data_IF_612070876638
#
_entry.id   IF_612070876638
#
_cell.length_a   1.000
_cell.length_b   1.000
_cell.length_c   1.000
_cell.angle_alpha   90.00
_cell.angle_beta   90.00
_cell.angle_gamma   90.00
#
_symmetry.space_group_name_H-M   'P 1'
#
loop_
_entity.id
_entity.type
_entity.pdbx_description
1 polymer ?
#
# COMPACT_ATOMS: atom_id res chain seq x y z
N UNK A 1 0.50 10.54 12.02
CA UNK A 1 0.49 9.23 11.12
C UNK A 1 -0.94 8.76 10.57
N UNK A 2 -1.88 9.77 10.01
CA UNK A 2 -2.69 8.98 9.10
C UNK A 2 -2.93 8.22 8.08
N UNK A 3 -1.43 8.57 7.17
CA UNK A 3 -1.21 8.07 5.71
C UNK A 3 -0.42 6.27 6.23
N UNK A 4 -0.20 6.56 7.20
CA UNK A 4 0.40 5.15 7.64
C UNK A 4 -0.34 4.23 7.83
N UNK A 5 -0.99 4.56 8.96
CA UNK A 5 -2.71 3.42 9.39
C UNK A 5 -3.34 3.19 8.03
N UNK A 6 -3.89 3.92 7.40
CA UNK A 6 -4.28 3.70 5.87
C UNK A 6 -3.44 2.53 5.18
N UNK A 7 -2.75 2.83 4.83
CA UNK A 7 -1.54 1.94 3.83
C UNK A 7 -1.78 0.16 5.02
N UNK A 8 -1.19 0.71 6.07
CA UNK A 8 -1.36 -0.81 7.20
C UNK A 8 -2.62 -1.46 7.22
N UNK A 9 -3.63 -0.73 7.15
CA UNK A 9 -4.97 -0.93 6.75
C UNK A 9 -5.46 -1.72 5.59
N UNK A 10 -5.23 -1.20 4.48
CA UNK A 10 -5.37 -1.79 3.64
C UNK A 10 -4.61 -2.60 2.89
N UNK A 11 -3.39 -2.91 3.22
CA UNK A 11 -2.72 -4.31 3.31
C UNK A 11 -2.22 -5.02 4.56
N UNK A 12 -3.22 -4.59 5.31
CA UNK A 12 -4.20 -5.66 6.28
C UNK A 12 -4.85 -7.04 5.88
N UNK A 13 -4.59 -8.14 7.08
CA UNK A 13 -5.20 -9.24 6.54
C UNK A 13 -6.83 -9.25 6.54
N UNK A 14 -7.22 -8.52 7.71
CA UNK A 14 -8.46 -7.97 7.50
C UNK A 14 -9.80 -7.33 5.71
N UNK A 15 -8.31 -6.59 5.40
CA UNK A 15 -9.03 -5.77 3.85
C UNK A 15 -8.21 -6.50 3.01
N UNK A 16 -7.38 -7.00 2.64
CA UNK A 16 -6.79 -7.74 1.96
C UNK A 16 -8.14 -8.96 1.04
N UNK A 17 -8.46 -9.37 1.69
CA UNK A 17 -9.32 -10.89 1.28
C UNK A 17 -10.74 -9.81 0.94
N UNK A 18 -10.46 -9.24 1.57
CA UNK A 18 -12.60 -8.15 0.71
C UNK A 18 -12.01 -6.78 0.16
N UNK A 19 -11.07 -6.84 -0.13
CA UNK A 19 -10.47 -5.65 -1.58
C UNK A 19 -10.02 -6.70 -2.53
N UNK A 20 -10.83 -6.95 -3.55
CA UNK A 20 -10.70 -7.75 -4.18
C UNK A 20 -10.27 -7.16 -5.59
N UNK A 21 -9.94 -5.84 -5.21
CA UNK A 21 -9.11 -5.10 -6.13
C UNK A 21 -7.71 -5.18 -5.99
N UNK A 22 -6.99 -4.57 -4.59
CA UNK A 22 -5.87 -4.57 -3.84
C UNK A 22 -5.51 -6.38 -4.35
N UNK A 23 -6.30 -6.76 -4.09
CA UNK A 23 -5.71 -8.52 -3.68
C UNK A 23 -5.32 -9.31 -5.48
N UNK A 24 -6.72 -8.81 -6.52
CA UNK A 24 -5.77 -8.56 -7.85
C UNK A 24 -4.94 -8.29 -8.65
N UNK A 25 -4.71 -6.68 -8.13
CA UNK A 25 -3.31 -5.89 -8.50
C UNK A 25 -2.07 -6.68 -7.38
N UNK A 26 -2.13 -7.00 -6.67
CA UNK A 26 -0.79 -8.27 -5.41
C UNK A 26 -0.49 -9.48 -6.53
N UNK A 27 -2.09 -10.03 -6.85
CA UNK A 27 -1.75 -11.39 -7.48
C UNK A 27 -1.29 -11.14 -9.42
N UNK A 28 -1.52 -10.09 -9.72
CA UNK A 28 -0.95 -9.64 -11.08
C UNK A 28 0.73 -9.61 -10.92
N UNK A 29 1.00 -9.13 -9.86
CA UNK A 29 2.91 -9.48 -10.12
C UNK A 29 3.40 -10.71 -8.65
N UNK A 30 4.29 -11.55 -9.59
CA UNK A 30 4.49 -12.28 -8.63
C UNK A 30 5.30 -12.58 -7.47
N UNK A 31 5.77 -11.20 -7.14
CA UNK A 31 6.47 -10.22 -6.23
C UNK A 31 5.64 -9.42 -5.11
N UNK A 32 3.96 -9.46 -5.49
CA UNK A 32 2.86 -8.35 -4.84
C UNK A 32 3.57 -7.30 -4.72
N UNK A 33 3.71 -6.11 -6.12
CA UNK A 33 3.94 -4.96 -6.20
C UNK A 33 2.87 -4.30 -6.50
N UNK A 34 2.53 -2.93 -5.93
CA UNK A 34 1.57 -2.71 -6.30
C UNK A 34 1.85 -1.16 -6.23
N UNK A 35 1.19 -0.44 -7.31
CA UNK A 35 1.70 1.38 -7.81
C UNK A 35 1.50 2.27 -7.27
N UNK A 36 2.46 2.70 -6.17
CA UNK A 36 1.52 3.74 -5.16
C UNK A 36 0.73 4.94 -5.83
N UNK A 37 1.33 5.10 -6.61
CA UNK A 37 0.02 6.46 -7.45
C UNK A 37 -0.92 5.84 -7.97
N UNK A 38 -1.48 4.38 -7.95
CA UNK A 38 -2.56 3.79 -8.34
C UNK A 38 -3.54 4.04 -6.63
N UNK A 39 -2.73 3.43 -5.46
CA UNK A 39 -3.17 3.62 -4.18
C UNK A 39 -3.46 4.91 -3.77
N UNK A 40 -2.72 6.02 -3.93
CA UNK A 40 -2.67 7.42 -4.09
C UNK A 40 -4.27 7.96 -4.92
N UNK A 41 -4.65 7.39 -5.56
CA UNK A 41 -6.42 7.21 -6.54
C UNK A 41 -7.22 6.64 -5.53
N UNK A 42 -6.55 5.94 -4.11
CA UNK A 42 -8.10 5.52 -3.86
C UNK A 42 -8.56 6.83 -2.41
N UNK A 43 -9.94 6.76 -2.30
CA UNK A 43 -10.64 7.48 -1.94
C UNK A 43 -10.38 8.12 -0.52
N UNK A 44 -9.97 7.18 0.56
CA UNK A 44 -9.17 8.04 1.85
C UNK A 44 -8.04 8.50 1.66
N UNK A 45 -7.11 7.71 0.59
CA UNK A 45 -5.81 8.53 0.59
C UNK A 45 -6.02 9.74 -0.20
N UNK A 46 -6.48 10.09 -1.46
CA UNK A 46 -7.17 10.73 -1.95
C UNK A 46 -7.96 12.46 -0.84
N UNK A 47 -8.84 11.83 -0.18
CA UNK A 47 -9.78 12.90 0.92
C UNK A 47 -8.69 13.03 1.79
N UNK A 48 -7.55 12.57 2.00
CA UNK A 48 -6.16 12.58 3.15
C UNK A 48 -5.32 13.88 2.03
N UNK A 49 -5.72 13.74 1.10
CA UNK A 49 -4.36 14.56 0.16
C UNK A 49 -3.28 13.79 -0.09
N UNK A 50 -2.44 12.78 0.49
CA UNK A 50 -1.73 12.14 0.61
C UNK A 50 -1.20 11.94 -0.79
N UNK A 51 0.40 12.03 -1.14
CA UNK A 51 1.16 12.20 -2.00
C UNK A 51 2.21 10.98 -2.28
N UNK A 52 2.49 10.83 -3.24
CA UNK A 52 3.75 9.67 -3.32
C UNK A 52 4.78 9.52 -2.44
N UNK A 53 5.11 11.04 -2.61
CA UNK A 53 6.10 11.35 -1.60
C UNK A 53 5.65 11.54 0.09
N UNK A 54 4.68 11.86 0.51
CA UNK A 54 4.19 11.77 1.75
C UNK A 54 4.38 9.54 1.92
N UNK A 55 3.18 9.17 1.22
CA UNK A 55 3.53 7.66 1.24
C UNK A 55 4.80 6.90 1.66
N UNK A 56 5.77 6.91 0.82
CA UNK A 56 7.10 6.85 0.59
C UNK A 56 8.02 6.90 1.90
N UNK A 57 7.60 8.34 2.36
CA UNK A 57 8.22 8.53 3.69
C UNK A 57 7.63 7.47 5.08
N UNK A 58 5.96 7.81 4.87
CA UNK A 58 5.32 7.55 6.09
C UNK A 58 5.33 5.65 6.28
N UNK A 59 5.68 4.76 5.10
CA UNK A 59 6.03 3.94 5.02
C UNK A 59 7.75 3.02 5.24
N UNK A 60 8.14 4.24 5.44
CA UNK A 60 9.84 4.24 5.40
C UNK A 60 10.46 3.21 6.47
N UNK A 61 9.11 3.63 7.39
CA UNK A 61 9.25 3.22 8.95
C UNK A 61 8.11 1.93 9.39
N UNK A 62 7.48 1.72 8.01
CA UNK A 62 6.27 0.58 8.60
C UNK A 62 6.80 -1.00 8.54
N UNK A 63 6.55 -1.54 9.35
CA UNK A 63 7.02 -2.99 9.35
C UNK A 63 5.91 -3.99 8.70
N UNK A 64 4.99 -3.26 7.79
CA UNK A 64 4.00 -3.94 7.96
C UNK A 64 4.19 -4.11 5.96
N UNK A 65 4.56 -2.98 5.16
CA UNK A 65 4.85 -2.55 3.85
C UNK A 65 6.13 -2.07 3.69
N UNK A 66 6.49 -1.88 2.16
CA UNK A 66 7.58 -1.60 2.29
C UNK A 66 7.15 -1.05 0.45
N UNK A 67 8.35 -0.23 0.21
CA UNK A 67 8.41 0.22 -0.70
C UNK A 67 9.77 0.06 -2.00
N UNK A 68 9.57 0.32 -3.13
CA UNK A 68 10.52 0.03 -3.97
C UNK A 68 12.32 0.85 -3.80
N UNK A 69 13.08 0.51 -4.55
CA UNK A 69 14.35 1.70 -4.59
C UNK A 69 13.63 2.97 -5.42
N UNK A 70 12.70 2.67 -6.00
CA UNK A 70 12.61 3.95 -7.41
C UNK A 70 11.20 4.41 -6.83
N UNK A 71 10.72 4.29 -5.30
CA UNK A 71 9.44 4.73 -4.17
C UNK A 71 7.59 5.14 -5.56
N UNK A 72 7.85 3.77 -6.16
CA UNK A 72 6.95 4.02 -7.33
C UNK A 72 5.98 2.67 -7.29
N UNK A 73 6.56 1.76 -6.69
CA UNK A 73 5.96 0.69 -6.00
C UNK A 73 5.88 0.48 -4.35
N UNK A 74 4.62 -0.15 -4.28
CA UNK A 74 4.59 -0.28 -2.66
C UNK A 74 4.19 -2.09 -2.61
N UNK A 75 4.56 -2.83 -1.46
CA UNK A 75 4.11 -3.87 -1.38
C UNK A 75 3.64 -4.51 0.18
N UNK A 76 3.51 -5.76 0.34
CA UNK A 76 3.38 -5.91 2.04
C UNK A 76 4.94 -7.22 2.05
N UNK A 77 5.63 -6.53 3.46
CA UNK A 77 6.40 -7.29 3.89
C UNK A 77 6.27 -8.75 4.25
N UNK A 78 5.43 -8.61 4.90
CA UNK A 78 4.72 -9.65 5.89
C UNK A 78 3.97 -10.70 5.11
N UNK A 79 4.52 -11.98 4.36
CA UNK A 79 3.32 -13.11 3.93
C UNK A 79 2.35 -12.86 4.23
N UNK A 80 1.01 -13.26 3.26
CA UNK A 80 -0.30 -13.43 3.64
C UNK A 80 -0.05 -14.80 4.66
N UNK A 81 -1.13 -14.62 5.68
CA UNK A 81 -1.09 -16.19 6.21
C UNK A 81 -2.08 -17.15 5.44
#
# INVERSE_FOLDING_TARGET
EQIREQLEFYFSDSNLPRDTFLMNKISEDPQGWVSLGLIAKFKRLSMMGATTSMMIDSVRDSKTVEVNAEGTMIRRTSPIP
#
